data_IF_388898808859
#
_entry.id   IF_388898808859
#
_cell.length_a   1.000
_cell.length_b   1.000
_cell.length_c   1.000
_cell.angle_alpha   90.00
_cell.angle_beta   90.00
_cell.angle_gamma   90.00
#
_symmetry.space_group_name_H-M   'P 1'
#
loop_
_entity.id
_entity.type
_entity.pdbx_description
1 polymer ?
#
# COMPACT_ATOMS: atom_id res chain seq x y z
N UNK A 1 6.05 -10.86 -17.56
CA UNK A 1 5.57 -10.58 -18.73
C UNK A 1 6.76 -9.09 -19.19
N UNK A 2 6.91 -8.84 -20.48
CA UNK A 2 8.29 -7.71 -20.53
C UNK A 2 7.58 -6.49 -19.85
N UNK A 3 8.40 -6.00 -19.29
CA UNK A 3 8.01 -4.61 -18.46
C UNK A 3 7.99 -3.37 -19.16
N UNK A 4 8.59 -3.06 -19.85
CA UNK A 4 8.96 -2.26 -21.07
C UNK A 4 6.91 -2.34 -21.89
N UNK A 5 6.71 -3.45 -22.24
CA UNK A 5 5.31 -3.85 -23.03
C UNK A 5 3.70 -3.59 -22.02
N UNK A 6 4.16 -3.84 -20.70
CA UNK A 6 3.29 -3.22 -19.81
C UNK A 6 3.32 -1.63 -19.76
N UNK A 7 4.63 -1.28 -19.67
CA UNK A 7 4.26 0.56 -19.58
C UNK A 7 3.87 1.12 -20.57
N UNK A 8 4.58 0.88 -21.76
CA UNK A 8 3.47 0.81 -23.17
C UNK A 8 2.30 0.69 -23.68
N UNK A 9 2.12 0.35 -22.84
CA UNK A 9 0.45 -0.29 -22.80
C UNK A 9 -0.74 0.24 -21.18
N UNK A 10 0.12 0.90 -20.78
CA UNK A 10 -0.68 1.96 -19.64
C UNK A 10 -1.16 0.74 -18.16
N UNK A 11 -0.50 -0.52 -18.55
CA UNK A 11 -0.77 -1.68 -17.69
C UNK A 11 -0.11 -1.64 -15.93
N UNK A 12 -0.36 -1.52 -15.45
CA UNK A 12 -0.03 -2.40 -14.02
C UNK A 12 0.93 -3.14 -14.56
N UNK A 13 2.14 -3.18 -13.79
CA UNK A 13 3.05 -4.20 -13.47
C UNK A 13 3.30 -5.26 -12.61
N UNK A 14 2.21 -6.55 -12.20
CA UNK A 14 1.87 -6.99 -10.92
C UNK A 14 3.22 -7.65 -10.37
N UNK A 15 3.22 -7.79 -9.06
CA UNK A 15 4.29 -9.62 -8.54
C UNK A 15 3.25 -10.41 -8.90
N UNK A 16 3.58 -11.72 -9.44
CA UNK A 16 2.99 -12.93 -9.93
C UNK A 16 2.59 -13.42 -8.41
N UNK A 17 3.37 -13.27 -7.06
CA UNK A 17 3.52 -13.69 -5.63
C UNK A 17 3.37 -13.06 -4.67
N UNK A 18 3.34 -11.56 -4.88
CA UNK A 18 2.58 -11.00 -3.80
C UNK A 18 1.44 -9.69 -4.42
N UNK A 19 0.62 -9.14 -3.70
CA UNK A 19 -0.17 -8.09 -3.75
C UNK A 19 0.71 -6.81 -3.80
N UNK A 20 0.09 -6.06 -4.68
CA UNK A 20 0.59 -4.69 -5.31
C UNK A 20 -0.31 -3.84 -4.23
N UNK A 21 0.13 -2.86 -3.35
CA UNK A 21 -0.87 -2.06 -2.64
C UNK A 21 -1.50 -0.65 -3.25
N UNK A 22 -2.12 -0.98 -4.32
CA UNK A 22 -2.81 -0.81 -5.04
C UNK A 22 -3.72 -1.41 -4.84
N UNK A 23 -5.30 -0.65 -5.50
CA UNK A 23 -7.12 -1.18 -5.69
C UNK A 23 -7.63 0.00 -6.76
N UNK A 24 -8.58 -0.88 -7.27
CA UNK A 24 -9.06 -0.25 -8.25
C UNK A 24 -10.09 1.06 -7.67
N UNK A 25 -10.29 2.01 -8.47
CA UNK A 25 -11.06 3.12 -7.14
C UNK A 25 -12.12 3.10 -8.50
N UNK A 26 -13.16 3.37 -8.22
CA UNK A 26 -14.47 3.04 -9.72
C UNK A 26 -14.89 4.43 -10.30
N UNK A 27 -14.38 5.48 -9.73
CA UNK A 27 -14.30 7.24 -9.49
C UNK A 27 -13.30 6.79 -10.60
N UNK A 28 -12.60 6.42 -11.46
CA UNK A 28 -11.02 6.78 -12.64
C UNK A 28 -11.75 5.78 -13.61
N UNK A 29 -12.52 4.93 -13.50
CA UNK A 29 -13.43 4.24 -14.60
C UNK A 29 -13.67 5.36 -15.79
N UNK A 30 -13.88 6.69 -15.81
CA UNK A 30 -14.61 7.37 -16.77
C UNK A 30 -13.77 8.47 -17.30
N UNK A 31 -12.45 8.31 -16.35
CA UNK A 31 -11.27 8.93 -16.85
C UNK A 31 -9.87 7.98 -17.19
N UNK A 32 -10.73 6.28 -17.43
CA UNK A 32 -9.34 5.81 -18.08
C UNK A 32 -9.07 6.21 -19.68
N UNK A 33 -7.46 6.44 -19.85
CA UNK A 33 -7.09 6.61 -21.40
C UNK A 33 -7.72 5.18 -21.97
N UNK A 34 -8.15 3.92 -21.08
CA UNK A 34 -8.69 2.84 -22.02
C UNK A 34 -9.82 2.47 -22.65
N UNK A 35 -10.28 2.40 -24.07
CA UNK A 35 -11.30 2.60 -24.37
C UNK A 35 -12.70 1.82 -23.77
N UNK A 36 -12.05 0.57 -23.62
CA UNK A 36 -12.80 -1.04 -22.99
C UNK A 36 -13.18 -0.52 -21.61
N UNK A 37 -12.37 -0.11 -20.60
CA UNK A 37 -12.84 0.69 -19.53
C UNK A 37 -13.96 2.13 -19.10
N UNK A 38 -13.46 3.17 -19.99
CA UNK A 38 -13.87 4.07 -20.26
C UNK A 38 -15.28 4.26 -20.82
N UNK A 39 -15.62 3.35 -21.99
CA UNK A 39 -16.75 3.44 -22.32
C UNK A 39 -17.18 1.97 -21.39
N UNK A 40 -16.64 0.35 -21.77
CA UNK A 40 -17.81 -0.38 -21.37
C UNK A 40 -17.35 -0.67 -20.09
N UNK A 41 -16.51 -0.82 -19.62
CA UNK A 41 -16.67 -0.87 -17.91
C UNK A 41 -17.36 -0.04 -17.11
N UNK A 42 -17.30 1.30 -17.46
CA UNK A 42 -18.02 1.99 -16.50
C UNK A 42 -19.09 1.97 -17.19
N UNK A 43 -19.96 1.57 -18.29
CA UNK A 43 -21.29 1.01 -18.46
C UNK A 43 -21.84 0.00 -17.90
N UNK A 44 -21.21 -0.77 -17.46
CA UNK A 44 -21.32 -2.30 -17.03
C UNK A 44 -21.56 -1.62 -15.43
N UNK A 45 -20.69 -0.89 -14.89
CA UNK A 45 -20.39 -0.64 -13.39
C UNK A 45 -21.75 -0.12 -13.09
N UNK A 46 -21.92 0.99 -14.09
CA UNK A 46 -23.61 1.86 -13.62
C UNK A 46 -24.57 0.86 -14.15
N UNK A 47 -24.46 0.19 -14.91
CA UNK A 47 -25.89 -0.93 -15.23
C UNK A 47 -25.88 -1.26 -14.18
N UNK A 48 -24.62 -2.36 -13.45
CA UNK A 48 -24.85 -3.32 -12.12
C UNK A 48 -25.37 -2.63 -10.76
N UNK A 49 -25.06 -1.67 -11.01
CA UNK A 49 -25.45 -0.87 -9.14
C UNK A 49 -26.63 -0.17 -9.98
N UNK A 50 -27.64 -0.05 -10.72
CA UNK A 50 -28.41 0.61 -11.13
C UNK A 50 -29.60 -0.37 -10.97
N UNK A 51 -29.29 -1.49 -10.74
CA UNK A 51 -30.18 -2.97 -10.16
C UNK A 51 -29.84 -2.70 -8.98
N UNK A 52 -29.08 -2.79 -8.47
CA UNK A 52 -28.77 -2.65 -6.80
C UNK A 52 -29.94 -1.28 -6.30
N UNK A 53 -29.77 0.17 -6.83
CA UNK A 53 -30.48 0.98 -6.44
C UNK A 53 -32.31 0.80 -6.94
N UNK A 54 -32.19 -0.03 -7.67
CA UNK A 54 -34.16 -0.10 -8.26
C UNK A 54 -34.55 -1.09 -7.41
N UNK A 55 -33.42 -2.26 -6.66
CA UNK A 55 -33.82 -3.20 -5.94
C UNK A 55 -34.11 -2.44 -4.24
N UNK A 56 -32.95 -1.87 -4.23
CA UNK A 56 -33.56 -0.98 -2.86
C UNK A 56 -34.61 0.10 -2.79
N UNK A 57 -34.85 0.63 -3.90
CA UNK A 57 -35.78 1.40 -3.58
C UNK A 57 -37.40 0.76 -3.96
N UNK A 58 -37.35 -0.59 -4.37
CA UNK A 58 -38.69 -0.83 -4.15
C UNK A 58 -38.71 -1.84 -2.63
N UNK A 59 -37.41 -1.91 -2.05
CA UNK A 59 -37.69 -2.67 -0.66
C UNK A 59 -38.65 -1.92 0.52
N UNK A 60 -39.08 -2.52 1.51
CA UNK A 60 -39.69 -1.83 2.68
C UNK A 60 -39.18 -2.04 4.01
N UNK A 61 -38.04 -2.81 3.52
CA UNK A 61 -37.38 -3.84 4.73
C UNK A 61 -36.82 -4.63 4.63
N UNK A 62 -35.85 -4.59 5.42
CA UNK A 62 -34.56 -5.27 5.48
C UNK A 62 -35.35 -6.76 5.36
N UNK A 63 -34.38 -7.70 4.60
CA UNK A 63 -34.64 -8.97 3.98
C UNK A 63 -35.62 -9.23 3.69
N UNK A 64 -36.66 -8.55 3.05
CA UNK A 64 -37.75 -8.38 2.22
C UNK A 64 -37.01 -9.23 0.53
N UNK A 65 -37.71 -9.61 -0.05
CA UNK A 65 -37.33 -9.75 -1.18
C UNK A 65 -36.84 -8.81 -2.49
N UNK A 66 -36.78 -7.68 -2.54
CA UNK A 66 -35.99 -6.43 -3.18
C UNK A 66 -34.43 -6.62 -2.52
N UNK A 67 -34.88 -6.58 -1.09
CA UNK A 67 -33.27 -6.31 -0.26
C UNK A 67 -32.56 -7.50 -0.60
N UNK A 68 -33.19 -8.69 -0.59
CA UNK A 68 -32.66 -9.88 -0.92
C UNK A 68 -31.62 -10.09 -2.05
N UNK A 69 -32.57 -9.50 -3.32
CA UNK A 69 -32.26 -8.99 -4.77
C UNK A 69 -30.95 -7.67 -4.83
N UNK A 70 -31.09 -6.99 -3.89
CA UNK A 70 -30.23 -6.18 -3.72
C UNK A 70 -28.95 -6.54 -3.44
N UNK A 71 -28.85 -7.32 -2.27
CA UNK A 71 -27.51 -7.66 -1.85
C UNK A 71 -26.99 -8.99 -2.36
N UNK A 72 -27.40 -9.83 -3.41
CA UNK A 72 -26.71 -10.32 -4.48
C UNK A 72 -25.84 -9.76 -5.42
N UNK A 73 -26.08 -8.25 -5.64
CA UNK A 73 -25.69 -7.65 -6.60
C UNK A 73 -23.38 -7.12 -6.08
N UNK A 74 -23.92 -7.11 -4.44
CA UNK A 74 -22.34 -6.82 -3.62
C UNK A 74 -21.86 -8.17 -3.53
N UNK A 75 -20.97 -8.47 -4.62
CA UNK A 75 -20.05 -9.86 -4.36
C UNK A 75 -18.65 -8.65 -3.88
N UNK A 76 -18.04 -9.28 -2.84
CA UNK A 76 -16.81 -9.14 -2.15
C UNK A 76 -16.08 -9.72 -2.12
N UNK A 77 -15.76 -11.05 -2.59
CA UNK A 77 -15.14 -12.08 -2.81
C UNK A 77 -13.85 -11.22 -3.51
N UNK A 78 -12.95 -11.51 -3.34
CA UNK A 78 -11.19 -11.10 -3.17
C UNK A 78 -10.87 -11.75 -4.43
N UNK A 79 -10.03 -10.73 -6.01
CA UNK A 79 -9.93 -11.10 -7.29
C UNK A 79 -8.36 -11.92 -6.84
N UNK A 80 -7.82 -12.39 -6.61
CA UNK A 80 -6.57 -12.71 -6.18
C UNK A 80 -5.53 -12.73 -7.93
N UNK A 81 -6.29 -12.79 -8.92
CA UNK A 81 -5.53 -12.76 -10.22
C UNK A 81 -5.60 -11.37 -10.71
N UNK A 82 -5.80 -10.24 -9.66
CA UNK A 82 -4.99 -9.02 -10.38
C UNK A 82 -4.01 -9.04 -9.41
N UNK A 83 -3.61 -9.18 -8.55
CA UNK A 83 -2.49 -9.30 -7.76
C UNK A 83 -2.78 -7.58 -7.08
N UNK A 84 -3.60 -7.19 -6.49
CA UNK A 84 -3.98 -5.94 -6.25
C UNK A 84 -4.16 -5.87 -4.48
N UNK A 85 -4.01 -5.09 -3.38
CA UNK A 85 -4.36 -4.92 -2.07
C UNK A 85 -3.24 -4.82 -1.32
N UNK A 86 -4.00 -5.26 0.09
CA UNK A 86 -2.70 -5.10 0.87
C UNK A 86 -2.28 -6.89 1.51
N UNK A 87 -0.90 -7.34 1.00
CA UNK A 87 -0.68 -8.71 0.83
C UNK A 87 -0.55 -8.78 2.37
N UNK A 88 -1.46 -9.45 2.73
CA UNK A 88 -1.40 -10.26 4.06
C UNK A 88 -2.59 -10.60 4.57
N UNK A 89 -2.75 -11.96 5.36
CA UNK A 89 -4.05 -12.35 5.60
C UNK A 89 -4.56 -11.63 6.44
N UNK A 90 -5.89 -11.27 5.49
CA UNK A 90 -7.09 -10.46 5.66
C UNK A 90 -7.97 -11.55 6.93
N UNK A 91 -7.70 -11.04 8.12
CA UNK A 91 -8.83 -12.33 9.17
C UNK A 91 -10.00 -12.92 8.49
N UNK A 92 -9.88 -14.09 8.28
CA UNK A 92 -11.07 -15.03 7.65
C UNK A 92 -11.82 -14.82 8.61
N UNK A 93 -12.88 -13.93 9.40
CA UNK A 93 -14.13 -14.04 9.68
C UNK A 93 -15.60 -14.45 8.63
N UNK A 94 -16.29 -15.19 8.66
CA UNK A 94 -17.38 -15.62 7.68
C UNK A 94 -18.39 -14.87 7.77
N UNK A 95 -18.41 -14.19 8.90
CA UNK A 95 -19.60 -13.20 9.10
C UNK A 95 -19.26 -11.44 8.78
N UNK A 96 -17.95 -11.12 8.45
CA UNK A 96 -17.17 -10.03 8.00
C UNK A 96 -17.89 -9.31 6.64
N UNK A 97 -17.65 -10.47 5.75
CA UNK A 97 -18.14 -9.74 3.98
C UNK A 97 -19.52 -9.93 4.51
N UNK A 98 -20.71 -10.54 5.29
CA UNK A 98 -22.19 -10.24 5.58
C UNK A 98 -22.17 -9.29 5.86
N UNK A 99 -21.31 -8.74 7.36
CA UNK A 99 -21.51 -7.57 7.84
C UNK A 99 -21.66 -6.28 7.08
N UNK A 100 -20.44 -6.52 6.20
CA UNK A 100 -19.87 -4.94 5.20
C UNK A 100 -21.16 -5.23 4.32
N UNK A 101 -21.26 -6.08 3.66
CA UNK A 101 -23.06 -5.88 2.77
C UNK A 101 -24.09 -5.33 3.16
N UNK A 102 -24.26 -5.95 4.61
CA UNK A 102 -25.60 -5.07 4.83
C UNK A 102 -25.49 -3.55 5.64
N UNK A 103 -24.30 -3.37 5.72
CA UNK A 103 -23.85 -2.00 6.18
C UNK A 103 -24.24 -1.22 5.04
N UNK A 104 -23.27 -1.53 3.57
CA UNK A 104 -23.28 -1.00 2.30
C UNK A 104 -25.36 -0.97 2.25
N UNK A 105 -25.51 -1.95 1.78
CA UNK A 105 -27.33 -1.77 1.77
C UNK A 105 -27.92 -0.40 2.57
N UNK A 106 -28.19 -0.33 4.13
CA UNK A 106 -27.79 0.33 4.95
C UNK A 106 -27.64 1.39 4.60
N UNK A 107 -26.79 1.98 4.06
CA UNK A 107 -26.95 3.23 3.87
C UNK A 107 -26.43 3.74 2.03
N UNK A 108 -26.77 2.68 1.34
CA UNK A 108 -27.28 2.78 0.29
C UNK A 108 -28.82 3.28 -0.06
N UNK A 109 -29.64 2.74 1.42
CA UNK A 109 -31.12 2.62 1.39
C UNK A 109 -31.10 4.30 1.75
N UNK A 110 -30.20 4.43 2.77
CA UNK A 110 -30.44 5.52 3.72
C UNK A 110 -30.49 6.65 1.94
N UNK A 111 -29.26 6.78 0.91
CA UNK A 111 -28.61 7.75 -0.05
C UNK A 111 -30.03 7.57 -0.93
N UNK A 112 -31.01 6.74 -0.95
CA UNK A 112 -31.95 6.23 -1.80
C UNK A 112 -33.25 7.14 -1.32
N UNK A 113 -33.07 6.71 -0.07
CA UNK A 113 -34.40 7.31 0.45
C UNK A 113 -34.36 9.30 1.19
N UNK A 114 -33.16 9.66 0.59
CA UNK A 114 -33.36 11.13 0.66
C UNK A 114 -33.50 11.42 -0.47
N UNK A 115 -33.53 10.52 -1.91
CA UNK A 115 -34.13 11.06 -3.06
C UNK A 115 -32.94 10.93 -4.28
N UNK A 116 -31.33 10.60 -3.74
CA UNK A 116 -30.59 10.29 -5.01
C UNK A 116 -30.65 8.66 -5.35
N UNK A 117 -30.50 9.00 -6.58
CA UNK A 117 -30.46 7.20 -7.67
C UNK A 117 -29.46 7.08 -8.13
N UNK A 118 -28.47 8.12 -8.12
CA UNK A 118 -26.72 7.72 -8.58
C UNK A 118 -26.71 6.66 -8.66
N UNK A 119 -26.33 5.39 -9.62
CA UNK A 119 -25.45 3.91 -9.54
C UNK A 119 -24.34 4.17 -8.79
N UNK A 120 -23.17 5.41 -9.01
CA UNK A 120 -22.15 5.25 -8.62
C UNK A 120 -22.06 5.58 -7.13
N UNK A 121 -23.11 6.07 -6.43
CA UNK A 121 -22.82 6.25 -5.30
C UNK A 121 -22.11 5.55 -4.32
N UNK A 122 -22.20 4.00 -4.79
CA UNK A 122 -21.38 2.81 -3.95
C UNK A 122 -19.82 3.16 -3.99
N UNK A 123 -19.54 3.77 -5.05
CA UNK A 123 -17.84 4.01 -4.95
C UNK A 123 -17.94 5.06 -3.84
N UNK A 124 -18.65 5.76 -3.21
CA UNK A 124 -18.37 6.53 -1.84
C UNK A 124 -18.81 5.76 -0.66
N UNK A 125 -18.65 4.54 -0.29
CA UNK A 125 -19.07 3.85 0.72
C UNK A 125 -17.59 3.25 1.81
N UNK A 126 -16.56 3.83 1.09
CA UNK A 126 -15.51 3.98 1.87
C UNK A 126 -15.12 5.39 2.75
N UNK A 127 -15.88 6.44 2.11
CA UNK A 127 -16.27 8.05 2.97
C UNK A 127 -17.29 8.03 4.04
N UNK A 128 -17.67 6.89 4.19
CA UNK A 128 -19.56 6.84 4.78
C UNK A 128 -19.45 5.91 5.83
N UNK A 129 -18.58 4.59 5.64
CA UNK A 129 -18.47 3.50 6.46
C UNK A 129 -17.43 2.93 6.92
N UNK A 130 -16.83 3.11 8.32
CA UNK A 130 -15.48 3.03 8.67
C UNK A 130 -14.91 1.37 8.70
N UNK A 131 -15.81 0.32 8.44
CA UNK A 131 -15.47 -0.95 7.92
C UNK A 131 -15.40 -1.26 6.42
N UNK A 132 -15.54 -0.22 5.17
CA UNK A 132 -15.74 -0.58 4.20
C UNK A 132 -14.34 0.04 4.02
N UNK A 133 -13.76 -0.94 3.74
CA UNK A 133 -12.00 -0.31 3.21
C UNK A 133 -12.10 0.00 1.74
N UNK A 134 -10.90 0.56 1.23
CA UNK A 134 -10.64 0.72 -0.60
C UNK A 134 -10.67 -0.61 -1.22
N UNK A 135 -9.85 -1.46 -0.08
CA UNK A 135 -9.90 -2.62 -0.70
C UNK A 135 -11.55 -3.67 -1.50
N UNK A 136 -12.18 -3.17 0.06
CA UNK A 136 -13.21 -3.83 -0.58
C UNK A 136 -13.95 -3.41 -1.75
N UNK A 137 -14.20 -2.12 -1.76
CA UNK A 137 -14.09 -0.83 -3.32
C UNK A 137 -13.95 -1.53 -4.53
N UNK A 138 -12.69 -2.17 -4.47
CA UNK A 138 -11.75 -2.53 -5.28
C UNK A 138 -12.16 -3.81 -5.92
N UNK A 139 -12.37 -4.64 -4.86
CA UNK A 139 -12.72 -5.75 -5.20
C UNK A 139 -13.95 -5.85 -5.74
N UNK A 140 -15.52 -5.20 -5.00
CA UNK A 140 -16.82 -5.13 -5.59
C UNK A 140 -16.11 -4.58 -7.49
N UNK A 141 -15.69 -3.84 -7.46
CA UNK A 141 -15.29 -2.77 -8.51
C UNK A 141 -15.03 -3.95 -9.52
N UNK A 142 -13.74 -4.73 -9.36
CA UNK A 142 -12.87 -5.81 -10.21
C UNK A 142 -14.11 -7.03 -10.61
N UNK A 143 -14.87 -7.52 -9.58
CA UNK A 143 -15.64 -8.64 -9.65
C UNK A 143 -17.20 -8.05 -11.23
N UNK A 144 -17.42 -6.58 -10.83
CA UNK A 144 -18.13 -6.07 -12.06
C UNK A 144 -17.47 -6.03 -13.21
N UNK A 145 -16.32 -5.53 -13.65
CA UNK A 145 -15.79 -4.90 -14.53
C UNK A 145 -14.84 -6.52 -15.45
N UNK A 146 -14.33 -7.41 -14.63
CA UNK A 146 -13.52 -8.58 -14.69
C UNK A 146 -13.66 -9.30 -16.26
N UNK A 147 -14.93 -9.26 -16.94
CA UNK A 147 -14.85 -9.32 -17.90
C UNK A 147 -13.92 -8.35 -19.46
N UNK A 148 -14.29 -7.14 -18.98
CA UNK A 148 -13.28 -6.21 -20.12
C UNK A 148 -11.96 -6.18 -19.42
N UNK A 149 -11.17 -6.44 -18.32
CA UNK A 149 -10.02 -7.01 -17.70
C UNK A 149 -9.70 -7.95 -18.70
N UNK A 150 -10.66 -8.95 -18.17
CA UNK A 150 -10.24 -10.19 -19.09
C UNK A 150 -9.60 -10.03 -20.72
N UNK A 151 -10.50 -9.11 -21.50
CA UNK A 151 -10.76 -8.77 -22.49
C UNK A 151 -9.39 -8.07 -22.58
N UNK A 152 -8.45 -6.80 -21.78
CA UNK A 152 -7.94 -6.38 -22.16
C UNK A 152 -5.95 -7.30 -22.07
N UNK A 153 -6.57 -8.17 -20.88
CA UNK A 153 -5.09 -9.06 -20.61
C UNK A 153 -5.22 -10.02 -21.59
N UNK A 154 -6.04 -10.65 -22.23
CA UNK A 154 -5.88 -11.49 -23.43
C UNK A 154 -5.42 -10.67 -24.62
N UNK A 155 -5.98 -9.48 -25.38
CA UNK A 155 -5.47 -8.98 -26.51
C UNK A 155 -3.66 -8.32 -26.05
N UNK A 156 -3.41 -8.08 -25.14
CA UNK A 156 -2.50 -7.81 -24.31
C UNK A 156 -1.68 -8.78 -24.43
N UNK A 157 -1.84 -9.78 -24.42
CA UNK A 157 -1.07 -10.83 -24.09
C UNK A 157 -0.79 -11.95 -25.71
N UNK A 158 -1.89 -11.69 -26.10
CA UNK A 158 -1.86 -11.65 -27.65
C UNK A 158 -0.70 -11.22 -28.84
N UNK A 159 -1.17 -9.84 -28.60
CA UNK A 159 -0.07 -8.97 -29.03
C UNK A 159 1.55 -9.14 -29.01
N UNK A 160 1.83 -9.59 -27.48
CA UNK A 160 2.71 -9.92 -27.06
C UNK A 160 3.60 -10.98 -27.63
N UNK A 161 2.79 -12.24 -28.05
CA UNK A 161 3.31 -13.46 -28.04
C UNK A 161 3.26 -14.31 -26.51
N UNK A 162 2.28 -13.68 -25.78
CA UNK A 162 2.42 -14.65 -24.53
C UNK A 162 1.46 -15.53 -24.62
N UNK A 163 1.36 -16.98 -23.88
CA UNK A 163 0.30 -17.63 -24.02
C UNK A 163 -0.59 -17.69 -23.46
N UNK A 164 -1.85 -17.61 -23.54
CA UNK A 164 -3.46 -17.81 -23.22
C UNK A 164 -3.90 -19.07 -23.00
N UNK A 165 -4.66 -19.60 -21.91
CA UNK A 165 -5.40 -20.66 -22.04
C UNK A 165 -6.93 -20.42 -21.27
N UNK A 166 -8.00 -21.49 -21.72
CA UNK A 166 -8.86 -21.33 -20.82
C UNK A 166 -8.83 -21.29 -19.30
N UNK A 167 -9.91 -20.28 -18.56
CA UNK A 167 -9.71 -20.32 -17.18
C UNK A 167 -11.13 -20.62 -16.72
N UNK A 168 -11.28 -20.21 -15.12
CA UNK A 168 -12.55 -19.90 -14.42
C UNK A 168 -13.40 -18.46 -14.16
N UNK A 169 -12.28 -17.71 -14.85
CA UNK A 169 -12.64 -16.16 -14.40
C UNK A 169 -13.18 -15.16 -15.12
N UNK A 170 -13.54 -15.90 -16.39
CA UNK A 170 -13.77 -15.21 -17.32
C UNK A 170 -14.72 -16.55 -18.41
N UNK A 171 -15.66 -16.29 -18.90
CA UNK A 171 -15.99 -16.94 -20.02
C UNK A 171 -16.18 -16.80 -21.32
N UNK A 172 -15.65 -15.38 -22.03
CA UNK A 172 -15.33 -15.04 -22.59
C UNK A 172 -13.89 -15.23 -23.54
N UNK A 173 -12.73 -14.91 -22.43
CA UNK A 173 -11.45 -14.55 -22.52
C UNK A 173 -10.60 -15.16 -22.19
N UNK A 174 -9.21 -15.28 -22.92
CA UNK A 174 -8.53 -16.73 -22.40
C UNK A 174 -7.55 -16.04 -21.83
N UNK A 175 -7.14 -16.43 -20.43
CA UNK A 175 -5.87 -15.86 -19.74
C UNK A 175 -4.73 -16.66 -19.99
N UNK A 176 -3.34 -15.82 -19.13
CA UNK A 176 -2.15 -16.28 -19.10
C UNK A 176 -2.23 -16.97 -18.30
N UNK A 177 -1.46 -17.63 -17.77
CA UNK A 177 -1.43 -18.65 -16.48
C UNK A 177 0.02 -17.95 -16.23
N UNK A 178 0.57 -18.12 -14.81
CA UNK A 178 1.74 -17.95 -14.14
C UNK A 178 1.82 -19.50 -13.38
N UNK A 179 3.33 -20.07 -13.02
CA UNK A 179 3.38 -20.89 -12.22
C UNK A 179 4.10 -20.94 -10.83
N UNK A 180 3.24 -20.96 -10.27
CA UNK A 180 3.61 -20.46 -8.47
C UNK A 180 4.68 -21.48 -7.76
N UNK A 181 4.19 -22.49 -8.56
CA UNK A 181 4.92 -23.98 -8.21
C UNK A 181 4.99 -25.01 -8.80
N UNK A 182 6.05 -26.09 -8.99
CA UNK A 182 5.62 -27.16 -9.71
C UNK A 182 4.03 -27.77 -10.08
N UNK A 183 3.24 -27.69 -9.41
CA UNK A 183 1.66 -28.13 -9.58
C UNK A 183 0.80 -27.57 -9.53
N UNK A 184 0.99 -26.32 -9.21
CA UNK A 184 0.07 -24.81 -9.17
C UNK A 184 0.47 -23.89 -10.03
N UNK A 185 -0.78 -23.87 -11.11
CA UNK A 185 -0.90 -22.39 -11.94
C UNK A 185 -2.22 -21.28 -11.61
N UNK A 186 -1.62 -20.02 -11.87
CA UNK A 186 -2.69 -19.56 -11.40
C UNK A 186 -3.02 -18.28 -12.55
N UNK A 187 -4.68 -18.20 -12.78
CA UNK A 187 -4.65 -16.71 -13.89
C UNK A 187 -4.15 -15.68 -13.27
N UNK A 188 -3.48 -14.99 -14.10
CA UNK A 188 -3.38 -13.52 -14.07
C UNK A 188 -4.16 -12.51 -15.10
N UNK A 189 -4.58 -11.52 -14.13
CA UNK A 189 -5.51 -10.18 -14.75
C UNK A 189 -4.85 -9.37 -14.69
N UNK A 190 -4.44 -8.38 -16.08
CA UNK A 190 -3.87 -6.94 -16.02
C UNK A 190 -4.83 -5.64 -16.02
N UNK A 191 -4.35 -4.75 -15.19
CA UNK A 191 -5.45 -3.85 -14.72
C UNK A 191 -4.67 -2.46 -15.47
N UNK A 192 -5.46 -1.33 -15.88
CA UNK A 192 -4.80 -0.12 -16.60
C UNK A 192 -4.65 0.36 -15.44
N UNK A 193 -3.06 0.89 -15.12
CA UNK A 193 -2.48 1.97 -14.20
C UNK A 193 -3.57 3.32 -13.61
N UNK A 194 -3.99 3.77 -14.57
CA UNK A 194 -5.03 5.22 -14.56
C UNK A 194 -6.22 4.75 -13.44
N UNK A 195 -6.34 3.53 -13.49
CA UNK A 195 -7.99 3.54 -12.70
C UNK A 195 -7.70 2.77 -11.31
N UNK A 196 -6.10 2.67 -10.92
CA UNK A 196 -6.03 2.30 -9.65
C UNK A 196 -5.30 3.65 -8.58
N UNK A 197 -5.07 3.44 -7.72
CA UNK A 197 -4.46 4.48 -6.49
C UNK A 197 -4.10 3.76 -5.29
N UNK A 198 -3.04 4.41 -4.76
CA UNK A 198 -2.49 3.72 -3.51
C UNK A 198 -3.19 3.68 -2.10
N UNK A 199 -2.80 2.09 -1.85
CA UNK A 199 -2.88 2.48 -0.75
C UNK A 199 -1.67 2.92 0.92
N UNK A 200 -2.23 3.99 1.75
CA UNK A 200 -3.31 3.74 1.99
C UNK A 200 -3.69 5.28 1.68
N UNK A 201 -5.08 5.88 1.07
CA UNK A 201 -5.28 6.88 0.36
C UNK A 201 -5.38 8.37 1.72
N UNK A 202 -4.51 8.40 2.25
CA UNK A 202 -4.39 9.28 3.71
C UNK A 202 -4.70 10.47 3.27
N UNK A 203 -3.63 11.22 2.00
CA UNK A 203 -3.88 12.70 1.30
C UNK A 203 -5.35 12.86 0.83
N UNK A 204 -5.50 12.36 -0.09
CA UNK A 204 -6.94 12.23 -0.98
C UNK A 204 -8.02 12.61 -0.03
N UNK A 205 -8.12 12.12 0.81
CA UNK A 205 -9.33 12.20 1.99
C UNK A 205 -9.62 13.77 2.37
N UNK A 206 -7.91 14.43 2.69
CA UNK A 206 -7.87 15.78 2.93
C UNK A 206 -8.30 16.72 1.70
N UNK A 207 -8.09 16.50 0.62
CA UNK A 207 -8.17 17.11 -0.67
C UNK A 207 -9.63 17.19 -1.02
N UNK A 208 -10.46 16.21 -1.26
CA UNK A 208 -11.47 15.79 -0.91
C UNK A 208 -12.52 16.36 -0.16
N UNK A 209 -12.55 16.58 1.33
CA UNK A 209 -12.75 17.59 2.68
C UNK A 209 -12.86 18.78 2.11
N UNK A 210 -11.81 18.97 1.74
CA UNK A 210 -11.61 20.87 1.08
C UNK A 210 -12.35 21.06 0.40
N UNK A 211 -12.41 20.46 -0.74
CA UNK A 211 -13.10 20.60 -1.80
C UNK A 211 -14.57 20.37 -1.99
N UNK A 212 -15.35 19.86 -0.55
CA UNK A 212 -16.52 19.67 -0.20
C UNK A 212 -17.09 20.54 0.31
N UNK A 213 -15.96 21.21 1.34
CA UNK A 213 -16.25 22.66 2.24
C UNK A 213 -16.28 23.83 1.46
N UNK A 214 -16.26 23.64 -0.11
CA UNK A 214 -16.30 24.57 -0.58
C UNK A 214 -17.93 25.17 -0.67
N UNK A 215 -18.92 24.15 -1.14
CA UNK A 215 -19.84 24.24 -0.45
C UNK A 215 -20.55 24.71 0.58
N UNK A 216 -21.56 26.39 0.88
CA UNK A 216 -21.52 26.73 1.90
C UNK A 216 -22.42 25.88 2.58
N UNK A 217 -23.47 25.03 2.18
CA UNK A 217 -24.55 24.29 3.33
C UNK A 217 -23.46 23.21 3.66
N UNK A 218 -22.53 22.53 2.76
CA UNK A 218 -21.94 21.30 3.58
C UNK A 218 -20.99 22.29 4.59
N UNK A 219 -19.84 22.98 4.12
CA UNK A 219 -19.83 23.54 5.09
C UNK A 219 -19.80 24.25 6.63
N UNK A 220 -21.44 24.92 6.56
CA UNK A 220 -22.32 24.94 7.95
C UNK A 220 -22.75 23.97 8.50
N UNK A 221 -22.94 22.72 7.82
CA UNK A 221 -23.20 21.66 8.30
C UNK A 221 -22.02 21.19 9.21
N UNK A 222 -21.15 21.14 8.57
CA UNK A 222 -20.06 20.72 9.07
C UNK A 222 -19.24 21.21 10.37
N UNK A 223 -19.28 22.91 10.51
CA UNK A 223 -19.05 23.49 11.04
C UNK A 223 -19.83 23.42 12.58
N UNK A 224 -20.94 23.47 12.42
CA UNK A 224 -22.54 23.22 13.48
C UNK A 224 -21.89 21.84 14.18
N UNK A 225 -21.70 20.76 13.69
CA UNK A 225 -21.26 19.44 14.15
C UNK A 225 -19.83 19.32 14.95
N UNK A 226 -19.22 19.76 14.53
CA UNK A 226 -17.60 20.21 14.57
C UNK A 226 -17.62 21.50 16.33
N UNK A 227 -18.49 22.22 15.89
CA UNK A 227 -18.56 23.44 16.83
C UNK A 227 -18.31 23.07 17.99
N UNK A 228 -19.20 21.71 18.25
CA UNK A 228 -19.42 21.11 20.00
C UNK A 228 -18.24 20.63 20.45
N UNK A 229 -16.88 20.53 19.58
CA UNK A 229 -15.94 19.30 19.81
C UNK A 229 -14.73 20.40 20.01
N UNK A 230 -14.05 20.39 21.18
CA UNK A 230 -12.80 21.00 21.32
C UNK A 230 -11.90 20.57 20.70
N UNK A 231 -11.42 19.58 20.31
CA UNK A 231 -10.11 19.14 19.35
C UNK A 231 -11.03 17.86 18.51
N UNK A 232 -11.63 17.97 17.40
CA UNK A 232 -12.27 16.93 16.31
C UNK A 232 -11.25 16.24 15.91
N UNK A 233 -11.42 14.87 15.62
CA UNK A 233 -10.44 13.77 15.49
C UNK A 233 -10.51 13.31 13.85
N UNK A 234 -9.86 13.01 12.96
CA UNK A 234 -10.15 12.62 11.96
C UNK A 234 -11.45 12.00 11.62
N UNK A 235 -11.91 10.80 12.58
CA UNK A 235 -13.00 10.57 12.67
C UNK A 235 -14.19 10.85 12.82
N UNK A 236 -14.08 11.99 13.89
CA UNK A 236 -15.36 12.94 13.83
C UNK A 236 -15.49 13.81 12.51
N UNK A 237 -14.34 14.39 12.28
CA UNK A 237 -14.44 15.15 10.32
C UNK A 237 -15.36 14.01 9.99
N UNK A 238 -14.83 13.04 9.42
CA UNK A 238 -15.37 11.55 8.51
C UNK A 238 -16.95 12.12 9.15
N UNK A 239 -17.10 11.44 9.87
CA UNK A 239 -19.04 11.60 10.21
C UNK A 239 -19.34 12.99 9.84
N UNK A 240 -19.00 14.07 10.87
CA UNK A 240 -19.26 15.38 10.51
C UNK A 240 -19.58 15.60 8.78
N UNK A 241 -19.04 15.22 7.95
CA UNK A 241 -18.93 15.38 6.29
C UNK A 241 -19.92 14.49 5.80
N UNK A 242 -20.24 12.97 6.01
CA UNK A 242 -21.50 12.44 5.72
C UNK A 242 -22.30 12.94 6.48
N UNK A 243 -22.58 13.38 7.58
CA UNK A 243 -23.55 13.97 8.22
C UNK A 243 -24.50 15.62 7.09
N UNK A 244 -22.70 15.74 6.49
CA UNK A 244 -23.75 17.07 5.59
C UNK A 244 -23.95 16.73 4.39
N UNK A 245 -22.87 15.38 4.25
CA UNK A 245 -23.53 14.75 2.43
C UNK A 245 -24.93 14.54 2.00
N UNK A 246 -24.85 13.85 3.43
CA UNK A 246 -26.31 12.66 3.36
C UNK A 246 -27.58 14.13 3.74
N UNK A 247 -27.40 15.34 4.06
CA UNK A 247 -28.33 16.37 4.52
C UNK A 247 -29.97 16.34 3.36
N UNK A 248 -29.49 16.43 1.98
CA UNK A 248 -30.42 16.43 1.27
C UNK A 248 -29.78 15.91 -0.02
N UNK A 249 -30.53 15.44 -0.91
CA UNK A 249 -29.83 15.02 -2.49
C UNK A 249 -29.11 16.07 -3.57
N UNK A 250 -29.02 17.35 -3.41
CA UNK A 250 -28.07 18.20 -3.92
C UNK A 250 -26.54 18.24 -2.92
N UNK A 251 -27.05 18.50 -2.12
CA UNK A 251 -25.80 18.05 -0.66
C UNK A 251 -25.00 16.88 -1.21
N UNK A 252 -25.41 15.49 -1.43
CA UNK A 252 -24.88 14.21 -1.97
C UNK A 252 -24.36 14.64 -3.38
N UNK A 253 -25.02 14.82 -4.40
CA UNK A 253 -24.56 15.07 -5.84
C UNK A 253 -23.77 15.72 -5.91
N UNK A 254 -23.29 16.92 -5.10
CA UNK A 254 -22.50 17.89 -4.91
C UNK A 254 -21.23 16.91 -4.18
N UNK A 255 -20.97 16.36 -3.35
CA UNK A 255 -20.36 15.89 -2.73
C UNK A 255 -19.47 14.40 -3.70
N UNK A 256 -20.85 14.07 -4.28
CA UNK A 256 -19.92 12.88 -5.17
C UNK A 256 -19.33 13.49 -6.44
N UNK A 257 -19.77 14.75 -6.94
CA UNK A 257 -19.05 15.57 -7.53
C UNK A 257 -17.92 16.50 -7.71
N UNK A 258 -17.51 16.70 -6.32
CA UNK A 258 -16.27 16.99 -5.53
C UNK A 258 -15.36 15.84 -5.63
N UNK A 259 -15.90 14.57 -5.03
CA UNK A 259 -14.82 13.32 -5.31
C UNK A 259 -14.53 13.40 -6.11
N UNK A 260 -15.45 12.67 -7.36
CA UNK A 260 -15.23 12.40 -8.92
C UNK A 260 -13.95 13.86 -9.53
N UNK A 261 -14.13 15.13 -9.17
CA UNK A 261 -12.95 15.99 -9.80
C UNK A 261 -11.90 15.99 -9.10
N UNK A 262 -11.86 15.70 -7.43
CA UNK A 262 -10.49 15.91 -6.95
C UNK A 262 -9.83 14.08 -6.67
N UNK A 263 -10.41 13.24 -7.02
CA UNK A 263 -10.06 11.93 -7.80
C UNK A 263 -8.62 11.64 -8.51
N UNK A 264 -7.51 11.53 -8.30
CA UNK A 264 -6.34 11.20 -9.48
C UNK A 264 -6.39 10.28 -9.46
N UNK A 265 -5.53 9.70 -10.72
CA UNK A 265 -5.02 8.02 -10.67
C UNK A 265 -4.04 8.07 -10.40
N UNK A 266 -3.38 6.94 -9.78
CA UNK A 266 -1.95 6.27 -9.48
C UNK A 266 -0.93 7.22 -10.40
N UNK A 267 -0.04 7.70 -10.57
CA UNK A 267 1.46 8.39 -10.93
C UNK A 267 2.09 7.58 -11.05
N UNK A 268 2.77 6.81 -11.97
CA UNK A 268 4.28 5.87 -11.98
C UNK A 268 5.66 6.91 -12.18
N UNK A 269 5.36 7.99 -12.15
CA UNK A 269 6.44 8.88 -11.65
C UNK A 269 6.65 9.62 -10.70
N UNK A 270 5.38 9.81 -9.68
CA UNK A 270 5.49 10.20 -8.51
C UNK A 270 6.43 8.86 -7.72
N UNK A 271 6.74 7.54 -8.08
CA UNK A 271 6.99 6.43 -7.66
C UNK A 271 8.69 6.01 -8.65
N UNK A 272 8.74 6.73 -9.43
CA UNK A 272 9.54 6.57 -10.33
C UNK A 272 11.16 6.60 -9.54
N UNK A 273 11.39 6.83 -8.52
CA UNK A 273 12.28 7.02 -7.99
C UNK A 273 12.94 5.32 -7.01
N UNK A 274 11.61 5.12 -6.74
CA UNK A 274 12.09 4.05 -5.47
C UNK A 274 11.78 2.76 -6.13
N UNK A 275 10.60 2.22 -6.43
CA UNK A 275 9.70 1.07 -7.04
C UNK A 275 10.17 0.35 -7.79
N UNK A 276 10.06 0.98 -9.11
CA UNK A 276 10.20 0.71 -10.36
C UNK A 276 11.86 1.08 -10.79
N UNK A 277 12.28 1.20 -10.18
CA UNK A 277 14.08 1.43 -10.06
C UNK A 277 14.50 0.25 -9.46
N UNK A 278 14.18 -0.19 -7.83
CA UNK A 278 14.68 -1.45 -7.31
C UNK A 278 13.76 -2.43 -8.61
N UNK A 279 12.43 -2.71 -8.73
CA UNK A 279 12.52 -3.89 -9.76
C UNK A 279 13.07 -3.91 -10.68
N UNK A 280 13.58 -2.98 -11.58
CA UNK A 280 14.63 -3.04 -12.35
C UNK A 280 16.08 -3.68 -12.38
N UNK A 281 16.61 -3.37 -10.84
CA UNK A 281 17.60 -4.14 -10.12
C UNK A 281 17.47 -5.15 -10.22
N UNK A 282 16.01 -5.81 -9.48
CA UNK A 282 15.52 -7.19 -9.05
C UNK A 282 15.16 -7.87 -10.57
N UNK A 283 15.15 -7.28 -11.35
CA UNK A 283 14.55 -7.94 -13.03
C UNK A 283 15.58 -8.16 -13.81
N UNK A 284 16.60 -7.63 -13.81
CA UNK A 284 17.35 -7.55 -14.59
C UNK A 284 18.62 -8.34 -14.19
N UNK A 285 18.50 -9.04 -12.73
CA UNK A 285 18.89 -10.05 -12.11
C UNK A 285 20.35 -9.84 -11.51
N UNK A 286 20.63 -10.59 -10.75
CA UNK A 286 22.14 -10.79 -9.84
C UNK A 286 22.88 -11.09 -10.86
N UNK A 287 23.00 -11.12 -12.62
CA UNK A 287 23.78 -11.88 -12.69
C UNK A 287 25.06 -11.55 -12.76
N UNK A 288 24.91 -9.97 -13.37
CA UNK A 288 26.06 -9.09 -13.20
C UNK A 288 26.94 -8.28 -11.80
N UNK A 289 26.03 -8.74 -10.95
CA UNK A 289 26.63 -8.83 -9.49
C UNK A 289 27.58 -10.07 -9.02
N UNK A 290 28.90 -10.18 -9.89
CA UNK A 290 29.81 -11.13 -9.92
C UNK A 290 30.45 -10.35 -8.67
N UNK A 291 30.15 -10.56 -7.38
CA UNK A 291 30.70 -10.95 -6.15
C UNK A 291 32.40 -11.27 -6.20
N UNK A 292 33.15 -10.38 -5.67
CA UNK A 292 34.44 -10.71 -5.60
C UNK A 292 34.81 -11.93 -4.75
N UNK A 293 33.87 -12.32 -3.78
CA UNK A 293 34.19 -13.47 -3.08
C UNK A 293 32.59 -14.06 -2.43
N UNK A 294 32.83 -15.20 -2.51
CA UNK A 294 31.70 -15.40 -1.63
C UNK A 294 32.16 -15.37 -0.40
N UNK A 295 30.46 -15.09 0.32
CA UNK A 295 30.39 -15.68 1.80
C UNK A 295 29.86 -17.08 2.12
N UNK A 296 30.73 -17.24 3.31
CA UNK A 296 31.01 -18.19 4.28
C UNK A 296 29.68 -18.03 5.45
N UNK A 297 28.93 -17.91 5.55
CA UNK A 297 28.26 -17.85 7.06
C UNK A 297 28.04 -19.08 7.64
N UNK A 298 29.02 -20.37 7.23
CA UNK A 298 29.48 -20.95 8.98
C UNK A 298 30.62 -20.31 9.58
N UNK A 299 31.18 -19.26 9.03
CA UNK A 299 32.09 -18.30 9.57
C UNK A 299 31.32 -17.82 11.14
N UNK A 300 30.25 -17.61 11.25
CA UNK A 300 29.05 -17.13 12.48
C UNK A 300 28.18 -15.68 12.06
N UNK A 301 28.23 -14.99 13.22
CA UNK A 301 27.56 -14.14 13.13
C UNK A 301 27.97 -12.94 12.26
N UNK A 302 29.73 -12.90 12.54
CA UNK A 302 30.71 -11.57 11.98
C UNK A 302 30.44 -12.04 10.52
N UNK A 303 30.09 -12.92 9.92
CA UNK A 303 30.40 -12.94 8.05
C UNK A 303 28.80 -12.32 8.11
N UNK A 304 27.28 -12.98 8.80
CA UNK A 304 26.31 -11.97 9.07
C UNK A 304 26.32 -10.41 8.65
N UNK A 305 27.33 -9.83 10.07
CA UNK A 305 27.46 -8.81 10.30
C UNK A 305 28.14 -7.78 8.71
N UNK A 306 29.05 -8.74 8.19
CA UNK A 306 29.54 -8.43 6.97
C UNK A 306 28.86 -8.24 5.66
N UNK A 307 27.99 -9.11 5.37
CA UNK A 307 26.36 -9.28 4.83
C UNK A 307 25.59 -8.27 4.89
N UNK A 308 25.18 -8.00 6.13
CA UNK A 308 23.70 -6.94 6.52
C UNK A 308 24.84 -5.59 6.56
N UNK A 309 26.13 -4.96 6.56
CA UNK A 309 27.11 -4.23 6.66
C UNK A 309 27.18 -3.58 5.10
N UNK A 310 27.17 -4.50 4.04
CA UNK A 310 27.39 -4.58 2.83
C UNK A 310 25.90 -4.31 2.53
N UNK A 311 24.68 -4.57 2.99
CA UNK A 311 22.99 -4.21 2.42
C UNK A 311 22.91 -2.93 2.89
N UNK A 312 23.47 -2.46 4.05
CA UNK A 312 23.30 -1.18 4.95
C UNK A 312 24.09 0.07 4.05
N UNK A 313 25.20 -0.42 3.53
CA UNK A 313 26.22 0.91 2.36
C UNK A 313 25.68 0.74 1.31
N UNK A 314 25.34 0.08 0.62
CA UNK A 314 24.77 0.32 -0.59
C UNK A 314 23.03 0.81 -0.14
N UNK A 315 22.32 0.97 0.95
CA UNK A 315 21.20 1.22 0.97
C UNK A 315 21.38 2.89 1.18
N UNK A 316 22.68 3.27 1.96
CA UNK A 316 23.04 4.20 2.51
C UNK A 316 23.67 5.06 1.29
N UNK A 317 24.49 4.60 0.17
CA UNK A 317 24.75 5.20 -1.05
C UNK A 317 23.49 5.41 -2.14
N UNK A 318 22.68 4.68 -1.86
CA UNK A 318 21.57 5.04 -2.78
C UNK A 318 21.00 6.41 -1.98
N UNK A 319 20.78 6.31 -0.46
CA UNK A 319 19.96 7.55 -0.52
C UNK A 319 20.96 8.81 -0.45
N UNK A 320 22.07 8.99 -0.04
CA UNK A 320 23.15 9.84 -0.11
C UNK A 320 23.27 10.54 -1.49
N UNK A 321 23.67 9.47 -2.47
CA UNK A 321 24.20 9.90 -3.22
C UNK A 321 23.25 9.71 -4.83
N UNK A 322 22.66 8.49 -4.29
CA UNK A 322 21.83 8.12 -5.34
C UNK A 322 20.18 8.61 -5.83
N UNK A 323 19.91 9.96 -4.97
CA UNK A 323 18.53 10.51 -4.95
C UNK A 323 17.75 9.99 -4.15
N UNK A 324 17.71 8.71 -3.69
CA UNK A 324 16.59 7.55 -3.06
C UNK A 324 16.01 8.30 -1.96
N UNK A 325 17.01 9.29 -1.16
CA UNK A 325 16.79 10.50 -0.42
C UNK A 325 15.21 10.90 -0.65
N UNK A 326 15.10 11.25 -1.86
CA UNK A 326 13.57 12.13 -2.24
C UNK A 326 12.33 11.15 -1.93
N UNK A 327 12.59 10.22 -1.89
CA UNK A 327 11.44 9.19 -1.80
C UNK A 327 10.99 8.99 0.10
N UNK A 328 12.19 9.43 0.48
CA UNK A 328 11.54 9.26 2.29
C UNK A 328 11.25 10.52 2.32
N UNK A 329 10.32 11.63 1.76
CA UNK A 329 10.05 13.15 1.76
C UNK A 329 8.78 12.79 1.30
N UNK A 330 7.83 13.54 1.61
CA UNK A 330 6.55 13.73 1.23
C UNK A 330 6.67 15.42 1.09
N UNK A 331 6.81 15.62 -0.15
CA UNK A 331 7.04 17.57 -0.13
C UNK A 331 7.56 18.00 0.99
N UNK A 332 7.48 18.75 2.02
CA UNK A 332 8.31 19.33 3.00
C UNK A 332 8.49 18.14 4.14
N UNK A 333 7.67 17.29 4.22
CA UNK A 333 7.62 16.39 5.41
C UNK A 333 8.59 15.11 5.53
N UNK A 334 9.37 14.86 6.35
CA UNK A 334 9.79 13.45 6.34
C UNK A 334 8.42 12.07 6.31
N UNK A 335 9.07 11.44 5.77
CA UNK A 335 8.03 10.61 5.72
C UNK A 335 8.32 9.55 7.14
N UNK A 336 7.23 8.70 6.85
CA UNK A 336 7.86 7.40 8.69
C UNK A 336 9.06 6.90 8.35
N UNK A 337 9.35 6.38 9.89
CA UNK A 337 10.09 5.56 10.27
C UNK A 337 10.14 3.70 9.04
N UNK A 338 8.88 3.65 8.43
CA UNK A 338 8.16 2.57 8.02
C UNK A 338 8.78 2.64 6.34
N UNK A 339 8.58 4.20 5.95
CA UNK A 339 9.21 4.26 4.23
C UNK A 339 10.57 3.59 4.17
N UNK A 340 11.51 4.15 4.83
CA UNK A 340 13.08 3.81 4.95
C UNK A 340 12.75 2.22 5.21
N UNK A 341 12.03 1.61 6.05
CA UNK A 341 12.34 0.02 6.57
C UNK A 341 12.07 -0.65 5.24
N UNK A 342 10.85 0.01 4.44
CA UNK A 342 10.23 -1.16 3.69
C UNK A 342 11.58 -0.62 2.25
N UNK A 343 12.05 -0.35 1.81
CA UNK A 343 13.20 0.04 1.04
C UNK A 343 14.01 -0.43 1.36
N UNK A 344 14.36 -0.17 2.48
CA UNK A 344 15.86 -1.20 3.02
C UNK A 344 15.58 -2.80 2.61
N UNK A 345 14.26 -3.30 3.24
CA UNK A 345 13.77 -4.44 3.55
C UNK A 345 14.09 -4.82 1.95
N UNK A 346 13.56 -4.47 1.19
CA UNK A 346 13.43 -4.64 -0.34
C UNK A 346 14.96 -5.20 -0.93
N UNK A 347 15.98 -4.18 -0.59
CA UNK A 347 17.34 -4.67 -1.09
C UNK A 347 18.34 -5.41 -0.12
N UNK A 348 17.87 -5.61 0.88
CA UNK A 348 17.92 -6.67 1.92
C UNK A 348 17.77 -8.23 1.82
N UNK A 349 16.40 -8.34 1.73
CA UNK A 349 16.19 -9.27 1.08
C UNK A 349 16.62 -9.72 -0.66
N UNK A 350 17.05 -9.31 -1.14
CA UNK A 350 17.44 -9.40 -2.41
C UNK A 350 18.88 -9.99 -2.46
N UNK A 351 19.80 -9.29 -1.15
CA UNK A 351 20.68 -10.51 -0.70
C UNK A 351 21.10 -11.41 -0.09
N UNK A 352 19.70 -11.61 0.47
CA UNK A 352 19.57 -12.65 1.49
C UNK A 352 18.83 -13.69 0.48
N UNK A 353 18.31 -13.27 -0.46
CA UNK A 353 18.08 -14.57 -1.06
C UNK A 353 19.44 -15.06 -1.95
N UNK A 354 19.97 -14.50 -2.64
CA UNK A 354 21.32 -14.71 -3.12
C UNK A 354 22.40 -15.17 -2.28
N UNK A 355 22.34 -15.24 -0.87
CA UNK A 355 23.60 -15.79 -0.27
C UNK A 355 22.83 -16.76 0.60
N UNK A 356 21.68 -17.78 0.75
CA UNK A 356 20.76 -18.49 1.40
C UNK A 356 20.93 -17.74 2.87
N UNK A 357 20.58 -16.74 3.14
CA UNK A 357 20.61 -16.12 4.38
C UNK A 357 19.29 -15.39 4.95
N UNK A 358 18.52 -16.05 6.28
CA UNK A 358 17.31 -16.04 6.62
C UNK A 358 17.11 -14.21 6.78
N UNK A 359 16.38 -13.43 6.19
CA UNK A 359 15.32 -12.53 6.54
C UNK A 359 14.46 -12.11 7.19
N UNK A 360 13.72 -12.54 8.51
CA UNK A 360 12.61 -11.73 8.91
C UNK A 360 12.42 -10.53 9.72
N UNK A 361 11.19 -10.37 9.99
CA UNK A 361 10.54 -9.20 10.45
C UNK A 361 9.79 -10.01 11.99
N UNK A 362 10.33 -9.64 12.85
CA UNK A 362 10.00 -10.54 13.88
C UNK A 362 8.78 -10.43 14.19
N UNK A 363 7.54 -11.54 14.58
CA UNK A 363 6.78 -11.95 15.15
C UNK A 363 6.69 -11.37 16.59
N UNK A 364 5.84 -10.63 16.89
CA UNK A 364 5.55 -10.30 18.63
C UNK A 364 6.24 -11.15 19.20
N UNK A 365 7.32 -11.01 20.38
CA UNK A 365 7.63 -12.21 21.37
C UNK A 365 8.12 -10.58 22.61
N UNK A 366 6.66 -10.55 22.69
CA UNK A 366 6.05 -9.54 24.08
C UNK A 366 6.99 -7.53 24.56
N UNK A 367 7.82 -7.50 23.48
CA UNK A 367 8.29 -5.87 23.52
C UNK A 367 7.94 -4.87 21.90
N UNK A 368 7.26 -5.54 21.46
CA UNK A 368 6.84 -4.85 19.93
C UNK A 368 7.95 -5.43 19.19
N UNK A 369 7.90 -5.11 17.85
CA UNK A 369 8.38 -5.90 16.76
C UNK A 369 10.09 -5.11 15.98
N UNK A 370 11.31 -5.87 16.15
CA UNK A 370 12.26 -5.45 15.98
C UNK A 370 12.38 -5.13 14.32
N UNK A 371 12.74 -4.36 13.63
CA UNK A 371 12.90 -4.30 12.24
C UNK A 371 12.90 -5.43 11.36
N UNK A 372 14.27 -5.50 11.88
CA UNK A 372 15.20 -6.75 10.71
C UNK A 372 15.88 -7.78 11.76
N UNK A 373 15.35 -9.38 11.56
CA UNK A 373 16.67 -10.24 11.82
C UNK A 373 17.49 -11.00 10.87
N UNK A 374 18.59 -10.83 10.52
CA UNK A 374 19.01 -11.94 10.02
C UNK A 374 19.72 -12.76 10.46
N UNK A 375 19.34 -14.25 9.65
CA UNK A 375 19.91 -15.73 10.97
C UNK A 375 20.45 -16.53 9.92
N UNK A 376 21.36 -17.48 10.19
CA UNK A 376 21.84 -18.50 9.11
C UNK A 376 21.94 -19.62 10.40
N UNK A 377 21.16 -20.26 10.64
CA UNK A 377 21.01 -21.58 11.37
C UNK A 377 20.51 -20.82 12.86
N UNK A 378 20.25 -21.89 13.66
CA UNK A 378 20.04 -21.38 15.48
C UNK A 378 20.46 -20.46 16.02
N UNK A 379 22.36 -20.49 15.98
CA UNK A 379 23.47 -19.99 16.67
C UNK A 379 23.78 -18.26 16.42
N UNK A 380 23.46 -18.07 14.80
CA UNK A 380 23.94 -16.88 14.36
C UNK A 380 22.81 -15.80 14.14
N UNK A 381 22.81 -15.00 14.82
CA UNK A 381 21.46 -14.00 14.25
C UNK A 381 21.96 -12.32 14.72
N UNK A 382 21.98 -11.97 13.61
CA UNK A 382 22.05 -10.10 13.61
C UNK A 382 20.66 -9.82 13.60
N UNK A 383 20.96 -8.37 14.57
CA UNK A 383 19.91 -7.53 14.81
C UNK A 383 20.24 -6.34 14.31
N UNK A 384 19.12 -5.95 13.12
CA UNK A 384 18.92 -4.33 12.82
C UNK A 384 18.08 -3.43 13.22
N UNK A 385 17.82 -2.24 13.91
CA UNK A 385 16.95 -1.62 14.31
C UNK A 385 17.02 -0.56 13.36
N UNK A 386 16.45 0.56 13.08
CA UNK A 386 16.50 1.10 11.99
C UNK A 386 15.66 2.82 12.86
N UNK A 387 15.68 3.89 13.40
CA UNK A 387 15.16 5.75 14.00
C UNK A 387 15.53 6.20 13.10
N UNK A 388 14.35 6.96 12.91
CA UNK A 388 14.41 8.89 12.20
C UNK A 388 14.83 9.20 13.33
N UNK A 389 15.81 10.41 13.03
CA UNK A 389 16.15 11.30 13.45
C UNK A 389 15.50 12.09 14.77
N UNK A 390 14.53 12.09 14.27
CA UNK A 390 13.23 13.01 14.78
C UNK A 390 12.48 12.31 15.83
N UNK A 391 12.61 10.96 16.06
CA UNK A 391 11.83 9.95 16.64
C UNK A 391 12.98 9.41 18.12
N UNK A 392 12.54 8.36 18.85
CA UNK A 392 12.59 8.31 19.91
C UNK A 392 14.68 7.45 20.31
N UNK A 393 15.18 8.32 19.30
CA UNK A 393 16.25 7.64 19.04
C UNK A 393 17.57 7.25 19.55
N UNK A 394 17.72 8.24 21.11
CA UNK A 394 18.26 7.98 22.21
C UNK A 394 17.37 6.56 23.30
N UNK A 395 16.32 6.59 23.07
CA UNK A 395 15.45 5.66 23.71
C UNK A 395 15.76 4.26 22.87
N UNK A 396 15.55 3.84 21.66
CA UNK A 396 15.79 3.07 20.84
C UNK A 396 17.32 2.76 20.76
N UNK A 397 18.36 3.22 21.05
CA UNK A 397 19.28 3.21 21.18
C UNK A 397 19.87 1.78 22.64
N UNK A 398 19.23 2.95 23.44
CA UNK A 398 19.58 2.68 24.62
C UNK A 398 19.31 1.32 26.02
N UNK A 399 17.55 1.48 24.91
CA UNK A 399 16.59 0.18 25.64
C UNK A 399 16.10 -0.69 24.50
N UNK A 400 15.17 0.11 23.65
CA UNK A 400 14.92 -0.65 23.30
C UNK A 400 15.62 -1.70 21.87
N UNK A 401 16.74 -1.85 21.75
CA UNK A 401 18.10 -2.21 21.17
C UNK A 401 18.48 -3.44 21.62
N UNK A 402 18.79 -3.07 23.18
CA UNK A 402 19.08 -4.55 24.01
C UNK A 402 18.08 -5.12 24.48
N UNK A 403 16.59 -4.49 24.84
CA UNK A 403 15.66 -5.64 24.81
C UNK A 403 15.22 -6.70 23.60
N UNK A 404 15.49 -5.97 22.31
CA UNK A 404 15.69 -6.82 21.36
C UNK A 404 17.13 -8.25 21.50
N UNK A 405 17.91 -7.36 21.85
CA UNK A 405 19.06 -8.38 21.70
C UNK A 405 19.00 -9.68 22.71
N UNK A 406 17.97 -9.06 23.96
CA UNK A 406 18.26 -9.97 25.17
C UNK A 406 17.06 -11.02 24.34
N UNK A 407 15.93 -10.56 23.74
CA UNK A 407 14.77 -11.56 23.20
C UNK A 407 15.58 -12.48 22.30
N UNK A 408 16.16 -11.98 21.21
CA UNK A 408 16.83 -12.93 20.04
C UNK A 408 17.86 -13.86 20.53
N UNK A 409 18.39 -13.67 21.73
CA UNK A 409 19.28 -13.98 22.60
C UNK A 409 20.61 -14.25 21.48
N UNK A 410 21.55 -12.45 21.23
CA UNK A 410 22.25 -12.13 20.44
C UNK A 410 22.52 -10.42 20.87
N UNK A 411 24.27 -10.97 20.59
CA UNK A 411 24.80 -9.81 20.87
C UNK A 411 25.38 -8.71 19.53
N UNK A 412 24.96 -9.31 18.61
CA UNK A 412 25.05 -8.74 17.16
C UNK A 412 24.21 -7.98 16.60
N UNK A 413 24.47 -6.78 17.03
CA UNK A 413 23.10 -5.57 16.19
C UNK A 413 23.80 -4.43 15.58
N UNK A 414 23.40 -3.89 14.45
CA UNK A 414 23.56 -2.67 14.10
C UNK A 414 22.18 -1.76 14.31
N UNK A 415 22.79 -0.41 14.84
CA UNK A 415 21.49 0.57 14.82
C UNK A 415 22.03 2.07 13.99
N UNK A 416 20.91 1.67 12.68
CA UNK A 416 20.89 2.88 12.15
C UNK A 416 20.00 3.69 12.20
N UNK A 417 20.78 5.13 12.02
CA UNK A 417 20.10 6.54 11.91
C UNK A 417 19.60 6.75 10.32
N UNK A 418 18.39 7.48 10.29
CA UNK A 418 18.22 8.05 9.09
C UNK A 418 17.97 9.34 9.41
N UNK A 419 18.49 10.32 9.22
CA UNK A 419 19.35 11.50 9.50
C UNK A 419 18.44 12.87 8.59
N UNK A 420 17.10 13.24 8.83
CA UNK A 420 16.43 14.20 7.96
C UNK A 420 16.67 15.47 8.25
N UNK A 421 18.32 15.77 8.89
CA UNK A 421 18.68 17.16 9.20
C UNK A 421 17.98 17.78 10.71
N UNK A 422 17.59 16.95 11.33
CA UNK A 422 17.03 17.09 12.79
C UNK A 422 17.22 16.09 13.75
N UNK A 423 18.66 15.82 13.66
CA UNK A 423 19.60 14.75 14.92
C UNK A 423 19.69 16.04 15.63
N UNK A 424 20.33 17.27 15.51
CA UNK A 424 20.48 17.94 16.48
C UNK A 424 21.48 17.26 17.82
N UNK A 425 21.65 17.62 19.12
CA UNK A 425 22.53 16.96 20.22
C UNK A 425 22.21 15.26 19.83
N UNK A 426 21.41 14.65 19.56
CA UNK A 426 20.69 13.29 20.07
C UNK A 426 22.35 11.85 19.53
N UNK A 427 23.09 12.08 18.56
CA UNK A 427 23.75 11.51 18.17
C UNK A 427 25.18 11.79 18.79
N UNK A 428 25.32 12.93 19.65
CA UNK A 428 26.39 12.85 20.81
C UNK A 428 25.80 12.13 21.58
N UNK A 429 24.70 12.28 21.93
CA UNK A 429 24.30 11.83 23.05
C UNK A 429 24.00 9.97 23.13
N UNK A 430 23.94 9.22 22.16
CA UNK A 430 23.97 7.94 21.30
C UNK A 430 25.31 7.36 21.39
N UNK A 431 26.16 8.29 21.04
CA UNK A 431 27.65 7.78 20.79
C UNK A 431 28.82 8.13 22.48
N UNK A 432 28.01 9.14 23.28
CA UNK A 432 28.43 9.15 24.66
C UNK A 432 27.45 7.77 25.19
N UNK A 433 26.65 6.93 25.62
CA UNK A 433 26.09 5.77 25.44
C UNK A 433 26.78 4.50 25.14
N UNK A 434 27.03 4.63 23.32
CA UNK A 434 28.24 3.79 23.56
C UNK A 434 29.91 3.85 23.86
N UNK A 435 30.25 4.71 24.06
CA UNK A 435 31.48 4.93 24.29
C UNK A 435 31.91 4.46 25.81
N UNK A 436 30.79 5.04 26.80
CA UNK A 436 30.36 4.71 28.11
C UNK A 436 30.67 3.01 28.03
N UNK A 437 29.37 2.36 27.34
CA UNK A 437 29.98 1.07 27.25
C UNK A 437 30.97 0.09 27.25
N UNK A 438 31.84 0.84 26.04
CA UNK A 438 32.93 -0.01 25.41
C UNK A 438 33.57 0.53 26.32
N UNK A 439 33.79 1.64 27.09
CA UNK A 439 35.02 1.95 28.44
C UNK A 439 34.42 0.87 29.31
N UNK A 440 33.40 0.32 29.96
CA UNK A 440 32.90 -0.51 30.71
C UNK A 440 33.19 -2.24 30.36
N UNK A 441 33.85 -2.65 29.11
CA UNK A 441 33.90 -3.58 28.64
C UNK A 441 32.88 -4.15 27.90
N UNK A 442 31.36 -3.78 27.77
CA UNK A 442 30.09 -4.16 27.72
C UNK A 442 30.80 -4.29 26.14
N UNK A 443 29.68 -4.86 25.17
CA UNK A 443 29.60 -5.19 24.08
C UNK A 443 28.66 -3.94 23.37
N UNK A 444 29.01 -2.97 22.48
CA UNK A 444 27.93 -2.24 22.55
C UNK A 444 27.73 -1.96 20.66
N UNK A 445 26.64 -1.90 20.24
CA UNK A 445 25.74 -1.95 18.81
C UNK A 445 26.72 -1.00 17.92
N UNK A 446 26.78 -1.19 16.79
CA UNK A 446 27.40 -0.39 15.85
C UNK A 446 26.54 0.55 15.43
N UNK A 447 26.69 2.23 15.44
CA UNK A 447 25.46 3.25 14.68
C UNK A 447 26.10 3.43 13.48
N UNK A 448 24.85 3.48 12.78
CA UNK A 448 25.24 4.44 11.03
C UNK A 448 24.36 5.08 11.11
N UNK A 449 24.27 5.78 10.50
CA UNK A 449 24.16 7.45 10.22
C UNK A 449 23.83 7.49 8.81
N UNK A 450 22.84 7.43 8.45
CA UNK A 450 22.58 7.90 7.18
C UNK A 450 21.49 8.99 6.98
N UNK A 451 22.35 9.75 5.65
CA UNK A 451 21.73 11.19 5.52
C UNK A 451 20.73 10.99 4.48
N UNK A 452 19.77 11.61 4.92
CA UNK A 452 18.53 11.81 4.12
C UNK A 452 18.05 13.37 4.26
N UNK A 453 18.78 14.37 4.54
CA UNK A 453 18.53 15.34 4.22
C UNK A 453 18.16 16.16 2.92
N UNK A 454 17.28 16.48 2.56
CA UNK A 454 16.65 17.10 1.39
C UNK A 454 18.16 18.16 0.67
N UNK A 455 18.25 18.05 -0.73
CA UNK A 455 19.11 17.90 -1.59
C UNK A 455 19.04 18.88 -2.63
N UNK A 456 19.58 19.81 -3.26
CA UNK A 456 19.22 20.43 -4.31
C UNK A 456 19.67 19.62 -5.78
N UNK A 457 18.90 19.77 -6.73
CA UNK A 457 18.61 18.90 -7.86
C UNK A 457 20.00 18.88 -8.01
N UNK A 458 21.02 17.74 -8.99
CA UNK A 458 22.25 17.21 -9.65
C UNK A 458 22.37 18.54 -10.74
N UNK A 459 21.12 19.33 -11.20
CA UNK A 459 21.66 20.32 -12.22
C UNK A 459 21.76 21.64 -11.58
N UNK A 460 21.83 22.04 -10.36
CA UNK A 460 22.33 22.62 -9.01
C UNK A 460 23.42 22.96 -8.52
N UNK A 461 24.01 21.33 -8.64
CA UNK A 461 25.32 21.23 -7.52
C UNK A 461 26.19 21.63 -7.90
N UNK A 462 27.07 22.80 -8.18
CA UNK A 462 28.22 22.88 -8.72
C UNK A 462 29.43 22.39 -8.15
#
# INVERSE_FOLDING_TARGET
MPAAALKAAGLVDPFLDADVPLFIDPVLLEKSSNAKISINAIARFRTHFQILVRMLSLSKSENDAPWKAARRQLNLNEPPENGLGYGGSGRSGSSRPHDIRETILRTSKEIITLGASDPEMISLMGFFEEDVGPDTISDLTTNVIIEDLAAITEAFCLANGISVSENQISDKHKLPFFQKSASRSAPVILVPEDIVRELPIANDWSDIERAAMENVRIRDRVNQFLGTIVRPTVGDRKHALRNAALGSPEEFDFFLAAVKENVSSYDPNLDALGYYRLKGIISEGFGNLKQSSPYDLKLGPHEIMRVVGETIAQFKRHVEDGNLWEELWLADKPKKERASQLIYYAIADAFCKANDLDLSPEANMGGGPIDFKFSSGYASRVLVEMKRSGGTVVHGYEKQLEFYKAASQTDFAIFVVIDYGDMGGKLQEIQRIRDARLAAGERASEIIVIDATRKASASKRH
#
